data_IF_508991271175
#
_entry.id   IF_508991271175
#
_cell.length_a   1.000
_cell.length_b   1.000
_cell.length_c   1.000
_cell.angle_alpha   90.00
_cell.angle_beta   90.00
_cell.angle_gamma   90.00
#
_symmetry.space_group_name_H-M   'P 1'
#
loop_
_entity.id
_entity.type
_entity.pdbx_description
1 polymer ?
#
# COMPACT_ATOMS: atom_id res chain seq x y z
N UNK A 1 -72.41 -8.40 9.43
CA UNK A 1 -71.93 -8.12 8.98
C UNK A 1 -69.94 -7.92 9.02
N UNK A 2 -69.61 -8.93 8.54
CA UNK A 2 -67.62 -9.00 8.34
C UNK A 2 -66.85 -7.73 7.78
N UNK A 3 -66.40 -7.03 8.78
CA UNK A 3 -65.45 -5.68 8.64
C UNK A 3 -64.30 -6.10 7.99
N UNK A 4 -64.00 -6.00 6.75
CA UNK A 4 -62.78 -6.60 5.94
C UNK A 4 -61.62 -5.46 6.56
N UNK A 5 -61.03 -5.60 7.22
CA UNK A 5 -59.79 -5.14 7.54
C UNK A 5 -58.64 -5.17 6.61
N UNK A 6 -58.43 -3.95 5.50
CA UNK A 6 -57.71 -3.64 4.44
C UNK A 6 -56.17 -3.29 5.11
N UNK A 7 -55.11 -4.40 5.11
CA UNK A 7 -53.92 -3.88 5.30
C UNK A 7 -53.30 -3.30 4.34
N UNK A 8 -52.88 -1.42 4.52
CA UNK A 8 -52.33 -1.00 3.48
C UNK A 8 -50.92 -1.46 4.06
N UNK A 9 -50.24 -2.28 3.45
CA UNK A 9 -48.53 -2.58 3.03
C UNK A 9 -48.12 -1.41 2.52
N UNK A 10 -47.88 0.11 3.28
CA UNK A 10 -46.74 0.97 2.64
C UNK A 10 -45.46 0.09 2.65
N UNK A 11 -45.16 -0.11 1.55
CA UNK A 11 -43.60 -0.08 0.93
C UNK A 11 -42.97 1.13 0.91
N UNK A 12 -41.97 1.19 2.26
CA UNK A 12 -40.98 2.45 2.22
C UNK A 12 -40.03 2.08 1.62
N UNK A 13 -39.77 2.31 0.24
CA UNK A 13 -38.54 2.21 -0.37
C UNK A 13 -37.49 2.97 -0.08
N UNK A 14 -36.63 2.12 1.33
CA UNK A 14 -35.42 2.79 1.12
C UNK A 14 -34.05 2.72 -0.15
N UNK A 15 -34.62 4.16 -0.62
CA UNK A 15 -33.26 4.61 -1.77
C UNK A 15 -32.43 4.45 -0.87
N UNK A 16 -31.50 3.26 -0.87
CA UNK A 16 -30.23 3.45 -0.58
C UNK A 16 -29.10 4.25 -1.77
N UNK A 17 -28.98 5.13 -1.59
CA UNK A 17 -28.29 6.19 -2.06
C UNK A 17 -26.70 5.56 -1.34
N UNK A 18 -26.36 4.65 -3.02
CA UNK A 18 -24.65 3.98 -3.04
C UNK A 18 -24.14 5.58 -3.06
N UNK A 19 -23.36 5.63 -1.89
CA UNK A 19 -22.31 7.10 -1.56
C UNK A 19 -21.18 6.17 -2.75
N UNK A 20 -21.48 7.42 -3.96
CA UNK A 20 -19.93 7.62 -4.73
C UNK A 20 -19.10 7.13 -3.71
N UNK A 21 -17.95 6.46 -3.56
CA UNK A 21 -17.11 6.45 -3.04
C UNK A 21 -16.05 6.99 -3.91
N UNK A 22 -15.30 8.20 -3.02
CA UNK A 22 -14.23 9.30 -2.97
C UNK A 22 -12.92 8.55 -3.23
N UNK A 23 -12.57 8.54 -4.68
CA UNK A 23 -11.35 7.77 -4.65
C UNK A 23 -10.10 8.68 -4.41
N UNK A 24 -9.37 8.43 -3.35
CA UNK A 24 -7.50 9.82 -3.14
C UNK A 24 -6.86 10.04 -4.33
N UNK A 25 -7.09 10.93 -4.70
CA UNK A 25 -5.84 11.26 -5.49
C UNK A 25 -5.31 12.10 -5.04
N UNK A 26 -4.32 11.99 -5.09
CA UNK A 26 -2.82 12.53 -5.48
C UNK A 26 -2.23 12.95 -3.89
N UNK A 27 -2.11 11.48 -3.20
CA UNK A 27 -1.92 11.96 -1.82
C UNK A 27 -0.38 11.50 -1.53
N UNK A 28 0.42 12.31 -1.04
CA UNK A 28 1.72 12.00 -0.90
C UNK A 28 2.27 12.51 -0.16
N UNK A 29 2.72 11.79 1.06
CA UNK A 29 3.75 11.70 2.36
C UNK A 29 5.33 11.49 1.92
N UNK A 30 6.17 12.52 2.25
CA UNK A 30 7.60 12.08 2.52
C UNK A 30 7.98 11.83 3.84
N UNK A 31 9.23 11.26 4.10
CA UNK A 31 9.82 11.29 5.41
C UNK A 31 11.28 10.32 5.02
N UNK A 32 12.54 11.08 6.16
CA UNK A 32 13.24 10.64 5.65
C UNK A 32 14.34 9.77 6.97
N UNK A 33 14.58 8.71 6.28
CA UNK A 33 15.21 7.40 7.50
C UNK A 33 16.82 6.81 7.22
N UNK A 34 16.79 6.15 8.18
CA UNK A 34 18.41 5.70 7.95
C UNK A 34 18.14 3.87 8.39
N UNK A 35 19.17 3.50 7.85
CA UNK A 35 19.29 1.55 7.44
C UNK A 35 20.93 1.49 7.63
N UNK A 36 20.65 0.03 8.30
CA UNK A 36 22.27 -0.11 8.31
C UNK A 36 21.99 -1.69 7.44
N UNK A 37 22.56 -1.85 6.15
CA UNK A 37 22.02 -2.54 5.02
C UNK A 37 23.21 -3.69 4.78
N UNK A 38 23.94 -4.30 4.72
CA UNK A 38 25.11 -5.04 4.72
C UNK A 38 26.35 -4.76 5.25
N UNK A 39 26.18 -3.63 6.34
CA UNK A 39 26.80 -3.40 7.13
C UNK A 39 26.88 -1.85 7.49
N UNK A 40 26.60 -1.36 5.91
CA UNK A 40 26.84 0.15 5.97
C UNK A 40 25.20 0.76 6.27
N UNK A 41 25.85 1.96 6.56
CA UNK A 41 24.55 2.86 7.10
C UNK A 41 23.93 3.56 5.47
N UNK A 42 22.65 3.62 5.44
CA UNK A 42 21.95 3.93 4.27
C UNK A 42 21.62 5.06 4.64
N UNK A 43 21.34 6.36 3.66
CA UNK A 43 20.21 6.97 4.26
C UNK A 43 19.51 7.10 3.03
N UNK A 44 17.98 7.40 3.26
CA UNK A 44 17.02 6.66 2.25
C UNK A 44 15.55 8.01 2.91
N UNK A 45 14.93 8.02 1.73
CA UNK A 45 13.24 8.71 1.77
C UNK A 45 12.90 7.61 0.94
N UNK A 46 11.45 7.84 2.21
CA UNK A 46 10.61 7.14 1.76
C UNK A 46 9.37 7.83 1.23
N UNK A 47 8.52 7.67 0.30
CA UNK A 47 7.39 8.46 -0.28
C UNK A 47 6.34 7.27 -0.49
N UNK A 48 4.84 7.83 0.74
CA UNK A 48 3.76 6.81 0.62
C UNK A 48 2.34 7.94 -0.14
N UNK A 49 2.20 6.91 -1.01
CA UNK A 49 1.13 7.68 -1.33
C UNK A 49 0.25 7.12 -2.29
N UNK A 50 -0.64 7.95 -3.13
CA UNK A 50 -1.50 7.28 -3.68
C UNK A 50 -1.66 7.94 -5.29
N UNK A 51 -1.34 7.12 -6.02
CA UNK A 51 -1.59 7.22 -7.61
C UNK A 51 -3.17 6.95 -8.29
N UNK A 52 -3.77 8.13 -9.22
CA UNK A 52 -4.44 7.56 -9.61
C UNK A 52 -4.36 7.01 -10.98
N UNK A 53 -5.47 5.80 -11.52
CA UNK A 53 -5.79 6.05 -12.65
C UNK A 53 -7.03 5.81 -13.11
N UNK A 54 -6.81 6.24 -14.56
CA UNK A 54 -8.12 7.09 -15.47
C UNK A 54 -8.08 6.29 -16.34
N UNK A 55 -9.62 6.34 -16.69
CA UNK A 55 -10.08 5.76 -18.15
C UNK A 55 -9.36 6.58 -19.29
N UNK A 56 -9.95 6.69 -20.36
CA UNK A 56 -9.96 7.01 -21.73
C UNK A 56 -10.47 8.19 -22.18
N UNK A 57 -11.46 8.54 -20.87
CA UNK A 57 -12.53 9.96 -20.72
C UNK A 57 -12.06 10.89 -20.21
N UNK A 58 -11.15 10.18 -18.99
CA UNK A 58 -10.45 11.01 -17.92
C UNK A 58 -10.95 11.13 -16.27
N UNK A 59 -12.01 10.13 -16.82
CA UNK A 59 -12.44 10.04 -15.05
C UNK A 59 -11.54 8.83 -14.19
N UNK A 60 -11.67 9.27 -12.84
CA UNK A 60 -10.68 8.09 -12.02
C UNK A 60 -11.71 6.95 -11.71
N UNK A 61 -10.96 5.53 -12.44
CA UNK A 61 -11.30 4.40 -12.36
C UNK A 61 -10.62 3.36 -10.91
N UNK A 62 -9.75 4.00 -10.75
CA UNK A 62 -8.85 3.47 -9.94
C UNK A 62 -7.41 4.34 -8.82
N UNK A 63 -7.46 4.14 -7.40
CA UNK A 63 -6.44 4.65 -6.77
C UNK A 63 -5.47 3.50 -6.17
N UNK A 64 -3.99 3.86 -7.01
CA UNK A 64 -3.09 2.49 -6.62
C UNK A 64 -2.17 3.28 -4.94
N UNK A 65 -2.11 2.69 -4.28
CA UNK A 65 -1.41 2.48 -2.65
C UNK A 65 0.07 2.21 -3.00
N UNK A 66 1.19 3.23 -2.79
CA UNK A 66 2.42 2.46 -2.53
C UNK A 66 3.13 3.32 -1.90
N UNK A 67 4.30 2.73 -1.80
CA UNK A 67 5.46 2.86 -0.63
C UNK A 67 6.75 3.33 -1.57
N UNK A 68 7.33 4.21 -1.66
CA UNK A 68 8.69 4.02 -2.90
C UNK A 68 10.14 4.57 -2.03
N UNK A 69 10.66 4.09 -1.77
CA UNK A 69 12.21 3.85 -1.31
C UNK A 69 13.61 4.67 -2.23
N UNK A 70 13.89 5.43 -1.80
CA UNK A 70 15.02 6.22 -2.73
C UNK A 70 16.76 6.59 -1.89
N UNK A 71 17.60 5.87 -2.36
CA UNK A 71 18.34 5.94 -1.79
C UNK A 71 19.06 7.76 -1.93
N UNK A 72 19.15 8.16 -0.82
CA UNK A 72 19.79 10.03 -0.64
C UNK A 72 21.44 10.34 -0.39
N UNK A 73 22.22 9.39 0.07
CA UNK A 73 23.33 9.57 0.49
C UNK A 73 24.39 9.44 -1.03
N UNK A 74 24.09 9.00 -2.38
CA UNK A 74 24.54 8.81 -3.10
C UNK A 74 24.89 10.13 -3.89
N UNK A 75 25.86 9.90 -5.07
CA UNK A 75 25.82 10.87 -5.98
C UNK A 75 25.18 10.90 -6.89
N UNK A 76 25.42 9.84 -7.80
CA UNK A 76 24.16 9.17 -9.01
C UNK A 76 22.91 8.90 -8.64
N UNK A 77 22.37 10.03 -8.14
CA UNK A 77 20.88 9.03 -8.24
C UNK A 77 19.99 8.91 -9.36
N UNK A 78 20.22 9.19 -10.46
CA UNK A 78 19.70 9.19 -11.89
C UNK A 78 20.04 7.99 -12.79
N UNK A 79 21.15 7.15 -11.87
CA UNK A 79 21.34 5.80 -12.40
C UNK A 79 21.29 4.94 -11.69
N UNK A 80 20.43 5.06 -10.79
CA UNK A 80 20.14 3.86 -10.15
C UNK A 80 19.46 2.91 -11.37
N UNK A 81 19.07 1.81 -10.79
CA UNK A 81 17.71 1.15 -11.05
C UNK A 81 16.37 1.21 -10.33
N UNK A 82 15.32 0.64 -10.87
CA UNK A 82 13.86 1.55 -9.96
C UNK A 82 13.12 -0.37 -10.21
N UNK A 83 12.88 -0.85 -8.84
CA UNK A 83 12.54 -1.49 -9.55
C UNK A 83 10.97 -1.63 -8.64
N UNK A 84 9.97 -1.77 -9.26
CA UNK A 84 8.67 -1.94 -9.22
C UNK A 84 8.52 -3.55 -8.48
N UNK A 85 7.60 -3.78 -6.97
CA UNK A 85 7.27 -4.91 -6.03
C UNK A 85 6.26 -4.70 -6.30
N UNK A 86 5.35 -6.15 -6.30
CA UNK A 86 3.85 -6.35 -5.92
C UNK A 86 3.77 -8.07 -5.75
N UNK A 87 2.46 -8.27 -4.83
CA UNK A 87 2.59 -9.36 -4.40
C UNK A 87 1.49 -9.62 -5.80
N UNK A 88 1.87 -11.47 -6.17
CA UNK A 88 0.59 -11.95 -6.79
C UNK A 88 -0.41 -12.62 -5.62
N UNK A 89 -1.25 -13.41 -6.50
CA UNK A 89 -2.32 -14.07 -5.68
C UNK A 89 -3.30 -12.84 -5.88
N UNK A 90 -4.77 -13.30 -6.10
CA UNK A 90 -6.11 -12.71 -5.95
C UNK A 90 -6.25 -12.20 -4.47
N UNK A 91 -6.36 -10.53 -4.59
CA UNK A 91 -6.16 -10.41 -3.58
C UNK A 91 -5.17 -10.21 -2.03
N UNK A 92 -4.15 -10.21 -2.42
CA UNK A 92 -2.79 -9.95 -1.83
C UNK A 92 -2.43 -8.79 -1.60
N UNK A 93 -2.33 -7.41 -0.90
CA UNK A 93 -1.41 -6.68 -0.84
C UNK A 93 0.10 -6.94 -0.74
N UNK A 94 0.68 -5.97 -0.95
CA UNK A 94 2.29 -6.26 -1.16
C UNK A 94 3.29 -6.30 0.22
N UNK A 95 2.13 -6.73 0.95
CA UNK A 95 3.03 -6.69 2.54
C UNK A 95 3.89 -7.51 2.96
N UNK A 96 3.75 -8.45 2.21
CA UNK A 96 5.00 -9.38 2.24
C UNK A 96 6.57 -9.12 1.73
N UNK A 97 6.33 -8.70 0.23
CA UNK A 97 7.22 -8.27 -0.49
C UNK A 97 7.76 -7.09 0.34
N UNK A 98 7.28 -6.13 0.87
CA UNK A 98 7.65 -5.00 1.38
C UNK A 98 8.73 -5.37 3.32
N UNK A 99 7.45 -5.65 3.74
CA UNK A 99 7.89 -6.13 5.00
C UNK A 99 8.92 -7.19 5.70
N UNK A 100 9.06 -8.05 4.76
CA UNK A 100 9.19 -9.81 5.03
C UNK A 100 10.54 -9.97 4.44
N UNK A 101 10.59 -9.24 3.03
CA UNK A 101 11.85 -9.54 1.85
C UNK A 101 12.54 -8.36 1.54
N UNK A 102 12.25 -7.89 0.91
CA UNK A 102 13.20 -6.59 0.15
C UNK A 102 13.30 -4.95 0.50
N UNK A 103 11.96 -4.70 1.58
CA UNK A 103 12.41 -3.48 1.76
C UNK A 103 13.30 -3.16 2.79
N UNK A 104 13.41 -1.72 3.50
CA UNK A 104 14.54 -1.21 4.35
C UNK A 104 14.17 -1.85 5.66
N UNK A 105 13.04 -2.04 6.31
CA UNK A 105 12.64 -2.46 7.04
C UNK A 105 11.74 -3.99 6.92
N UNK A 106 12.31 -4.56 8.00
CA UNK A 106 11.43 -6.05 7.98
C UNK A 106 10.82 -6.39 9.24
N UNK A 107 9.59 -6.74 9.76
CA UNK A 107 8.95 -7.23 10.56
C UNK A 107 9.81 -8.40 11.77
N UNK A 108 9.66 -7.82 13.30
CA UNK A 108 9.85 -9.01 13.72
C UNK A 108 9.83 -10.14 14.01
N UNK A 109 9.97 -11.17 13.15
CA UNK A 109 9.57 -12.52 13.16
C UNK A 109 10.53 -13.51 13.59
N UNK A 110 9.99 -14.70 14.05
CA UNK A 110 10.95 -15.99 13.88
C UNK A 110 11.17 -16.49 12.67
N UNK A 111 11.78 -17.74 12.34
CA UNK A 111 11.72 -18.02 11.59
C UNK A 111 10.87 -19.03 10.55
N UNK A 112 9.60 -19.16 11.85
CA UNK A 112 8.35 -20.26 11.51
C UNK A 112 7.22 -19.06 11.33
N UNK A 113 7.48 -17.80 11.31
CA UNK A 113 6.88 -16.59 10.79
C UNK A 113 5.74 -16.00 11.99
N UNK A 114 6.11 -16.51 13.24
CA UNK A 114 5.45 -15.75 14.20
C UNK A 114 6.03 -14.64 14.90
N UNK A 115 4.99 -13.50 14.95
CA UNK A 115 6.28 -11.88 15.71
C UNK A 115 6.67 -12.39 17.49
N UNK A 116 7.72 -12.39 17.22
CA UNK A 116 8.94 -12.11 18.38
C UNK A 116 8.32 -10.15 19.08
N UNK A 117 8.47 -10.13 20.51
CA UNK A 117 8.29 -9.57 21.32
C UNK A 117 9.90 -8.94 21.28
N UNK A 118 10.18 -7.41 21.50
CA UNK A 118 9.00 -6.50 21.56
C UNK A 118 8.02 -6.36 20.21
N UNK A 119 7.29 -6.21 19.79
CA UNK A 119 6.49 -6.33 18.27
C UNK A 119 6.89 -5.25 17.54
N UNK A 120 6.77 -5.04 16.24
CA UNK A 120 7.20 -4.52 15.99
C UNK A 120 8.38 -4.34 14.42
N UNK A 121 9.06 -3.54 13.90
CA UNK A 121 10.09 -4.09 12.85
C UNK A 121 11.46 -3.55 13.26
N UNK A 122 12.43 -3.84 12.52
CA UNK A 122 13.62 -3.74 12.34
C UNK A 122 14.56 -3.55 11.19
N UNK A 123 16.01 -3.02 10.77
CA UNK A 123 16.41 -2.63 9.75
C UNK A 123 16.83 -4.49 8.94
N UNK A 124 16.42 -4.06 7.75
CA UNK A 124 16.97 -4.97 7.18
C UNK A 124 18.33 -5.11 6.18
N UNK A 125 19.16 -5.99 6.74
CA UNK A 125 20.40 -6.15 6.27
C UNK A 125 20.30 -7.03 5.03
N UNK A 126 19.41 -7.32 4.66
CA UNK A 126 19.55 -8.15 3.69
C UNK A 126 18.28 -7.46 2.86
N UNK A 127 18.49 -6.21 2.64
CA UNK A 127 17.58 -5.09 1.61
C UNK A 127 18.28 -4.69 0.01
N UNK A 128 17.44 -4.62 -0.58
CA UNK A 128 17.63 -4.36 -2.21
C UNK A 128 18.22 -2.79 -2.59
N UNK A 129 18.02 -2.07 -1.25
CA UNK A 129 18.32 -0.34 -1.31
C UNK A 129 19.59 -0.15 -1.41
N UNK A 130 20.56 -1.07 -0.84
CA UNK A 130 21.70 -0.57 -1.26
C UNK A 130 22.00 -0.09 -2.94
N UNK A 131 21.32 -1.55 -4.02
CA UNK A 131 21.96 -1.66 -4.90
C UNK A 131 21.09 -0.46 -5.96
N UNK A 132 19.51 -0.71 -5.91
CA UNK A 132 18.46 -0.42 -6.29
C UNK A 132 17.02 0.69 -5.37
N UNK A 133 16.81 1.23 -6.19
CA UNK A 133 15.21 2.34 -5.68
C UNK A 133 14.46 1.46 -5.73
N UNK A 134 12.95 1.33 -4.96
CA UNK A 134 11.86 0.25 -4.84
C UNK A 134 10.58 1.01 -5.03
N UNK A 135 9.86 0.65 -5.41
CA UNK A 135 8.67 1.07 -5.53
C UNK A 135 7.64 -0.54 -5.03
N UNK A 136 7.12 -0.56 -3.85
CA UNK A 136 6.19 -1.68 -3.07
C UNK A 136 4.69 -1.04 -3.87
N UNK A 137 3.95 -1.41 -4.96
CA UNK A 137 2.65 -1.34 -5.02
C UNK A 137 1.36 -2.09 -4.17
N UNK A 138 0.27 -1.85 -3.92
CA UNK A 138 -0.38 -3.06 -3.47
C UNK A 138 -1.48 -2.44 -4.75
N UNK A 139 -1.58 -4.11 -5.68
CA UNK A 139 -3.01 -4.45 -6.31
C UNK A 139 -4.08 -3.42 -5.79
N UNK A 140 -5.22 -3.10 -6.89
CA UNK A 140 -6.12 -2.57 -6.99
C UNK A 140 -7.14 -3.60 -6.15
N UNK A 141 -7.86 -2.82 -5.46
CA UNK A 141 -8.71 -3.81 -4.14
C UNK A 141 -7.96 -4.49 -3.16
N UNK A 142 -6.70 -4.44 -2.95
CA UNK A 142 -6.29 -4.86 -1.91
C UNK A 142 -5.51 -3.35 -0.53
N UNK A 143 -5.28 -3.96 0.85
CA UNK A 143 -5.29 -2.74 1.63
C UNK A 143 -5.47 -1.71 1.14
N UNK A 144 -4.63 -0.26 0.68
CA UNK A 144 -5.79 0.85 0.82
C UNK A 144 -5.56 1.37 -0.46
N UNK A 145 -5.59 0.73 -1.69
CA UNK A 145 -5.81 0.24 -2.87
C UNK A 145 -7.13 0.47 -3.34
N UNK A 146 -7.61 1.00 -4.48
CA UNK A 146 -9.21 1.18 -4.21
C UNK A 146 -9.17 1.28 -6.04
#
# INVERSE_FOLDING_TARGET
MKKKIVLLFTFISFIIHAQKREIPVDTLVITNHISTIKGEKVEYEAQTGTQPVWDAEGNPIASLFYTYYRRIDIKNISERPLIFSFNGGPGSASVWMHLAYTGPKILRIDDEGYPIQPYGYKSNPNSILDVADIVFINPVNTAYSR
#
